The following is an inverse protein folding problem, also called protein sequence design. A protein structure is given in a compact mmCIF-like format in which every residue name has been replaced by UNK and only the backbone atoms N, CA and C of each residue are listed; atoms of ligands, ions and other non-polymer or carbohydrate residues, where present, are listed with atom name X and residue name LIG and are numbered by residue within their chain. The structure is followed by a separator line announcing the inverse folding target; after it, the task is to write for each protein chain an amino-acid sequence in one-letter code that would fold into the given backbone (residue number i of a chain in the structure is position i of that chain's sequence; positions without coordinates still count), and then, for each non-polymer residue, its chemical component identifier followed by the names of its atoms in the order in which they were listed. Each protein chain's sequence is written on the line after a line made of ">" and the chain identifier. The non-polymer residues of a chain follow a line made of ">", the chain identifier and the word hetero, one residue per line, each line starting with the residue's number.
data_IF_019642210823
#
_entry.id   IF_019642210823
#
_cell.length_a   1.000
_cell.length_b   1.000
_cell.length_c   1.000
_cell.angle_alpha   90.00
_cell.angle_beta   90.00
_cell.angle_gamma   90.00
#
_symmetry.space_group_name_H-M   'P 1'
#
loop_
_entity.id
_entity.type
_entity.pdbx_description
1 polymer ?
#
# COMPACT_ATOMS: atom_id res chain seq x y z
N UNK A 1 11.09 -15.19 11.85
CA UNK A 1 10.59 -15.25 10.56
C UNK A 1 10.70 -14.70 9.42
N UNK A 2 10.80 -14.86 8.32
CA UNK A 2 12.04 -14.30 7.35
C UNK A 2 10.97 -13.99 5.92
N UNK A 3 11.14 -12.97 5.27
CA UNK A 3 10.40 -12.34 4.04
C UNK A 3 10.28 -13.92 3.16
N UNK A 4 10.42 -14.34 2.80
CA UNK A 4 9.95 -15.05 1.53
C UNK A 4 9.02 -15.62 2.37
N UNK A 5 8.94 -16.51 3.87
CA UNK A 5 7.60 -17.74 4.25
C UNK A 5 6.39 -16.68 4.14
N UNK A 6 6.79 -15.43 4.11
CA UNK A 6 5.34 -14.60 4.05
C UNK A 6 5.29 -14.11 2.61
N UNK A 7 5.89 -13.62 1.80
CA UNK A 7 5.78 -12.61 0.92
C UNK A 7 5.26 -13.75 -0.55
N UNK A 8 6.17 -14.85 -0.50
CA UNK A 8 5.85 -15.79 -2.05
C UNK A 8 4.37 -16.31 -1.65
N UNK A 9 3.63 -17.02 -0.54
CA UNK A 9 2.54 -17.65 -0.76
C UNK A 9 1.50 -15.86 -0.58
N UNK A 10 1.53 -15.21 -0.33
CA UNK A 10 1.06 -13.72 -0.70
C UNK A 10 0.88 -13.46 -2.17
N UNK A 11 2.08 -13.41 -2.61
CA UNK A 11 1.82 -13.04 -4.12
C UNK A 11 1.71 -14.09 -5.20
N UNK A 12 1.29 -15.66 -4.93
CA UNK A 12 0.93 -16.53 -5.69
C UNK A 12 -0.93 -16.48 -5.26
N UNK A 13 -1.72 -15.63 -4.09
CA UNK A 13 -2.67 -15.68 -4.16
C UNK A 13 -3.64 -14.13 -5.15
N UNK A 14 -2.37 -13.00 -4.98
CA UNK A 14 -3.01 -12.10 -5.39
C UNK A 14 -1.12 -11.11 -6.15
N UNK A 15 -1.02 -11.59 -7.73
CA UNK A 15 0.46 -11.14 -8.06
C UNK A 15 0.38 -9.71 -8.29
N UNK A 16 -0.69 -8.81 -8.51
CA UNK A 16 -1.26 -7.53 -8.81
C UNK A 16 -1.82 -6.46 -8.16
N UNK A 17 -2.39 -7.20 -7.28
CA UNK A 17 -3.21 -6.16 -6.20
C UNK A 17 -1.96 -5.94 -5.05
N UNK A 18 -1.35 -6.85 -4.70
CA UNK A 18 -0.43 -6.19 -3.55
C UNK A 18 0.11 -4.89 -3.29
N UNK A 19 -0.09 -4.67 -1.73
CA UNK A 19 0.30 -3.06 -1.19
C UNK A 19 1.14 -3.11 -0.30
N UNK A 20 2.46 -2.91 -0.29
CA UNK A 20 3.76 -2.33 0.62
C UNK A 20 3.21 -1.36 1.78
N UNK A 21 2.93 -1.72 2.98
CA UNK A 21 2.96 -0.75 3.60
C UNK A 21 4.42 -0.22 5.00
N UNK A 22 4.71 0.90 4.81
CA UNK A 22 5.76 0.79 6.28
C UNK A 22 5.10 1.47 7.52
N UNK A 23 5.08 0.14 8.31
CA UNK A 23 4.62 0.86 9.63
C UNK A 23 6.10 1.01 10.47
N UNK A 24 5.35 2.25 11.56
CA UNK A 24 6.22 2.47 12.43
C UNK A 24 6.88 4.19 12.34
N UNK A 25 6.63 4.52 10.89
CA UNK A 25 6.81 6.01 10.48
C UNK A 25 5.63 7.08 11.28
N UNK A 26 6.27 8.27 10.90
CA UNK A 26 5.23 9.21 11.99
C UNK A 26 3.94 9.76 10.56
N UNK A 27 4.57 9.32 9.07
CA UNK A 27 3.30 9.37 8.29
C UNK A 27 3.03 8.29 7.47
N UNK A 28 1.83 8.15 7.17
CA UNK A 28 1.22 7.58 5.95
C UNK A 28 2.28 6.86 5.13
N UNK A 29 2.82 5.88 4.41
CA UNK A 29 3.38 5.25 3.60
C UNK A 29 3.08 4.19 2.75
N UNK A 30 2.69 4.09 1.70
CA UNK A 30 2.44 3.14 0.62
C UNK A 30 3.03 2.73 -0.52
N UNK A 31 3.35 1.79 -0.75
CA UNK A 31 4.26 1.36 -2.52
C UNK A 31 3.94 0.31 -2.72
N UNK A 32 3.86 0.36 -4.35
CA UNK A 32 3.92 -0.68 -5.38
C UNK A 32 4.36 -2.11 -4.76
N UNK A 33 4.10 -3.36 -5.07
CA UNK A 33 4.70 -4.19 -4.81
C UNK A 33 5.64 -5.40 -6.12
N UNK A 34 5.87 -4.47 -6.95
CA UNK A 34 6.40 -4.58 -7.69
C UNK A 34 7.95 -3.92 -7.99
N UNK A 35 9.07 -4.80 -8.65
CA UNK A 35 10.57 -3.77 -8.77
C UNK A 35 10.17 -2.51 -9.95
N UNK A 36 11.43 -2.49 -10.79
CA UNK A 36 11.52 -1.12 -11.57
C UNK A 36 11.07 -1.59 -12.80
N UNK A 37 11.08 -2.91 -12.85
CA UNK A 37 10.51 -3.53 -14.67
C UNK A 37 11.27 -2.77 -15.87
N UNK A 38 12.68 -2.48 -15.94
CA UNK A 38 13.51 -1.93 -16.69
C UNK A 38 13.57 -2.41 -17.69
N UNK A 39 13.28 -3.60 -18.07
CA UNK A 39 12.79 -4.44 -19.52
C UNK A 39 11.62 -3.44 -20.04
N UNK A 40 10.76 -3.46 -19.63
CA UNK A 40 9.32 -2.83 -20.08
C UNK A 40 9.49 -1.13 -19.96
N UNK A 41 10.43 -0.55 -19.62
CA UNK A 41 10.50 0.75 -19.12
C UNK A 41 9.87 1.35 -20.43
N UNK A 42 8.96 2.63 -20.56
CA UNK A 42 8.32 3.48 -21.78
C UNK A 42 7.80 2.70 -23.17
N UNK A 43 7.76 1.27 -23.03
CA UNK A 43 7.20 0.18 -23.64
C UNK A 43 5.31 0.32 -23.56
N UNK A 44 4.80 1.26 -22.72
CA UNK A 44 3.38 0.68 -22.17
C UNK A 44 2.47 -0.49 -22.05
N UNK A 45 3.70 -1.33 -21.27
CA UNK A 45 3.38 -2.60 -21.52
C UNK A 45 2.93 -2.98 -19.61
N UNK A 46 3.61 -1.95 -19.02
CA UNK A 46 3.63 -2.04 -17.30
C UNK A 46 1.86 -1.92 -16.96
N UNK A 47 1.80 -2.86 -15.71
CA UNK A 47 0.14 -3.01 -14.94
C UNK A 47 0.46 -2.05 -13.92
N UNK A 48 -0.38 -1.23 -14.36
CA UNK A 48 -0.24 0.12 -13.11
C UNK A 48 -1.64 -0.14 -11.47
N UNK A 49 -1.61 -1.52 -11.58
CA UNK A 49 -2.51 -2.09 -10.58
C UNK A 49 -2.25 -1.81 -9.21
N UNK A 50 -1.26 -2.18 -9.09
CA UNK A 50 -0.32 -2.18 -8.09
C UNK A 50 -0.10 -0.79 -7.04
N UNK A 51 0.13 0.64 -8.60
CA UNK A 51 0.36 1.48 -8.42
C UNK A 51 -0.86 1.74 -7.43
N UNK A 52 -2.05 1.78 -8.05
CA UNK A 52 -3.04 2.57 -8.12
C UNK A 52 -3.95 2.23 -6.35
N UNK A 53 -4.03 0.79 -6.36
CA UNK A 53 -4.09 0.28 -4.98
C UNK A 53 -3.17 1.14 -3.43
N UNK A 54 -2.10 1.00 -4.52
CA UNK A 54 -1.37 1.44 -3.05
C UNK A 54 -1.27 3.48 -2.81
N UNK A 55 -1.99 3.96 -3.85
CA UNK A 55 -2.78 5.23 -3.55
C UNK A 55 -3.41 5.08 -3.02
N UNK A 56 -4.37 4.35 -3.76
CA UNK A 56 -6.57 4.10 -2.72
C UNK A 56 -6.23 3.79 -1.22
N UNK A 57 -5.27 2.63 -0.85
CA UNK A 57 -5.32 2.57 0.70
C UNK A 57 -4.22 3.57 1.23
N UNK A 58 -3.49 4.48 0.70
CA UNK A 58 -3.13 5.28 1.12
C UNK A 58 -3.87 6.52 1.97
N UNK A 59 -5.02 6.39 0.42
CA UNK A 59 -6.24 7.39 0.85
C UNK A 59 -7.02 6.97 2.11
N UNK A 60 -7.52 5.63 1.74
CA UNK A 60 -8.27 5.37 2.97
C UNK A 60 -7.91 5.31 4.24
N UNK A 61 -6.38 4.72 4.47
CA UNK A 61 -5.64 5.57 5.60
C UNK A 61 -5.67 6.67 6.32
N UNK A 62 -5.45 7.84 5.41
CA UNK A 62 -6.04 9.15 5.49
C UNK A 62 -7.02 9.61 6.10
N UNK A 63 -8.20 8.88 5.23
CA UNK A 63 -9.94 9.12 6.22
C UNK A 63 -9.84 8.75 7.44
N UNK A 64 -9.48 7.41 7.68
CA UNK A 64 -9.20 6.82 9.20
C UNK A 64 -8.94 7.17 9.99
N UNK A 65 -7.58 7.97 9.78
CA UNK A 65 -6.74 8.78 10.66
C UNK A 65 -8.05 9.67 10.95
N UNK A 66 -7.97 10.93 10.29
CA UNK A 66 -9.04 11.88 10.12
C UNK A 66 -10.27 11.66 11.26
N UNK A 67 -11.01 10.59 10.89
CA UNK A 67 -12.43 10.28 11.70
C UNK A 67 -11.71 10.08 13.43
N UNK A 68 -10.92 9.12 13.28
CA UNK A 68 -10.47 9.04 14.47
C UNK A 68 -10.23 10.49 15.41
N UNK A 69 -9.26 11.27 14.65
CA UNK A 69 -9.00 12.45 15.17
C UNK A 69 -10.24 13.38 15.86
N UNK A 70 -11.36 13.35 14.43
CA UNK A 70 -12.47 13.76 14.92
C UNK A 70 -13.09 13.57 15.75
N UNK A 71 -13.42 12.10 15.48
CA UNK A 71 -13.88 11.21 17.04
C UNK A 71 -13.55 11.72 18.34
N UNK A 72 -12.18 11.78 18.74
CA UNK A 72 -11.50 11.93 19.75
C UNK A 72 -12.08 13.46 20.50
N UNK A 73 -11.67 14.10 19.48
CA UNK A 73 -12.02 15.66 19.78
C UNK A 73 -13.61 15.89 20.15
N UNK A 74 -14.48 15.15 19.30
CA UNK A 74 -15.99 15.03 19.98
C UNK A 74 -16.37 14.54 21.37
N UNK A 75 -15.69 13.33 21.85
CA UNK A 75 -16.09 12.48 22.99
C UNK A 75 -15.29 13.05 23.76
N UNK A 76 -14.57 14.67 24.21
CA UNK A 76 -14.14 14.87 24.85
C UNK A 76 -15.00 16.36 25.20
N UNK A 77 -16.11 16.45 24.82
CA UNK A 77 -16.75 17.11 25.45
C UNK A 77 -18.36 16.51 26.29
#
# INVERSE_FOLDING_TARGET
>A
MYHDQALIPSKILDFNGGVNITLGLPIIRTSPDHGTAFNIAGSGKADPHSLINAIQFAWKMAENKKNKTDKFIVTQE
#
